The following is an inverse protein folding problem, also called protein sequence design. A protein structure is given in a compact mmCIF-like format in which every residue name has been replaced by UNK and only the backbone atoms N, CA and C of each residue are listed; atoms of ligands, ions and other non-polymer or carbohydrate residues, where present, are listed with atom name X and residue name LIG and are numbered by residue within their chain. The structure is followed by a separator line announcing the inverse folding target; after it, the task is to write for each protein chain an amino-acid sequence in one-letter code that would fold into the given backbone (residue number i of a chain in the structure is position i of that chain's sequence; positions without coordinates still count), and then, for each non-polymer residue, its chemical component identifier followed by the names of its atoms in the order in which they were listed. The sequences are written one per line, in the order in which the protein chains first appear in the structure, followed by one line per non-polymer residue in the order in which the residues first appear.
data_IF_293134371184
#
_entry.id   IF_293134371184
#
_cell.length_a   1.000
_cell.length_b   1.000
_cell.length_c   1.000
_cell.angle_alpha   90.00
_cell.angle_beta   90.00
_cell.angle_gamma   90.00
#
_symmetry.space_group_name_H-M   'P 1'
#
loop_
_entity.id
_entity.type
_entity.pdbx_description
1 polymer ?
#
# COMPACT_ATOMS: atom_id res chain seq x y z
N UNK A 1 18.32 -5.44 -16.72
CA UNK A 1 18.38 -6.88 -17.26
C UNK A 1 16.55 -7.16 -16.68
N UNK A 2 16.72 -7.19 -15.91
CA UNK A 2 15.10 -8.09 -15.05
C UNK A 2 13.94 -7.26 -15.51
N UNK A 3 13.67 -5.90 -15.84
CA UNK A 3 12.93 -5.35 -15.95
C UNK A 3 12.46 -5.32 -17.75
N UNK A 4 13.59 -5.42 -18.34
CA UNK A 4 13.01 -5.79 -19.90
C UNK A 4 12.71 -7.83 -20.29
N UNK A 5 13.13 -8.49 -19.54
CA UNK A 5 12.76 -9.71 -19.51
C UNK A 5 10.87 -9.90 -18.83
N UNK A 6 10.77 -8.95 -18.06
CA UNK A 6 9.15 -9.22 -17.19
C UNK A 6 8.37 -8.37 -18.38
N UNK A 7 8.60 -7.34 -19.40
CA UNK A 7 7.79 -6.59 -20.08
C UNK A 7 7.69 -8.07 -21.29
N UNK A 8 8.56 -8.49 -21.61
CA UNK A 8 9.10 -9.52 -23.01
C UNK A 8 7.81 -10.34 -22.69
N UNK A 9 8.03 -11.38 -21.09
CA UNK A 9 6.98 -12.05 -20.58
C UNK A 9 5.67 -11.86 -20.75
N UNK A 10 5.66 -10.85 -20.03
CA UNK A 10 4.58 -10.04 -20.31
C UNK A 10 3.73 -9.79 -21.58
N UNK A 11 4.44 -9.41 -22.36
CA UNK A 11 3.62 -9.66 -24.14
C UNK A 11 3.37 -10.62 -24.71
N UNK A 12 4.09 -11.97 -23.95
CA UNK A 12 4.32 -13.17 -24.63
C UNK A 12 3.07 -13.82 -24.29
N UNK A 13 2.58 -13.64 -22.79
CA UNK A 13 1.92 -14.67 -22.44
C UNK A 13 0.75 -13.93 -21.66
N UNK A 14 0.34 -12.46 -22.21
CA UNK A 14 -0.51 -11.68 -21.29
C UNK A 14 -0.83 -11.59 -19.80
N UNK A 15 0.35 -12.38 -19.06
CA UNK A 15 0.04 -11.95 -17.77
C UNK A 15 1.63 -11.87 -17.15
N UNK A 16 1.54 -10.58 -16.07
CA UNK A 16 2.72 -10.57 -14.80
C UNK A 16 2.68 -11.06 -13.80
N UNK A 17 1.80 -12.20 -14.06
CA UNK A 17 1.93 -12.97 -12.46
C UNK A 17 3.05 -13.68 -11.79
N UNK A 18 4.02 -13.87 -12.52
CA UNK A 18 5.41 -14.54 -11.92
C UNK A 18 6.22 -13.38 -11.32
N UNK A 19 6.35 -12.71 -12.39
CA UNK A 19 7.13 -11.08 -11.94
C UNK A 19 6.50 -10.45 -10.79
N UNK A 20 5.03 -10.43 -10.74
CA UNK A 20 4.75 -9.82 -9.50
C UNK A 20 4.98 -10.79 -7.77
N UNK A 21 4.84 -12.03 -8.11
CA UNK A 21 5.17 -12.95 -7.20
C UNK A 21 6.70 -12.81 -6.82
N UNK A 22 7.61 -13.12 -7.83
CA UNK A 22 9.13 -13.34 -7.67
C UNK A 22 9.87 -11.79 -6.87
N UNK A 23 9.49 -10.49 -7.33
CA UNK A 23 9.75 -9.32 -6.85
C UNK A 23 8.93 -9.24 -5.89
N UNK A 24 7.80 -9.62 -5.01
CA UNK A 24 6.95 -8.86 -4.19
C UNK A 24 6.49 -7.98 -4.23
N UNK A 25 5.68 -7.21 -5.58
CA UNK A 25 5.72 -6.40 -6.09
C UNK A 25 4.23 -5.93 -5.72
N UNK A 26 3.35 -6.81 -5.28
CA UNK A 26 1.55 -6.69 -4.57
C UNK A 26 2.03 -6.36 -3.45
N UNK A 27 3.04 -6.96 -2.73
CA UNK A 27 3.61 -6.26 -0.99
C UNK A 27 3.85 -5.01 -1.11
N UNK A 28 4.66 -4.43 -1.89
CA UNK A 28 5.27 -2.79 -2.18
C UNK A 28 4.54 -2.27 -2.97
N UNK A 29 3.65 -2.04 -3.75
CA UNK A 29 2.43 -1.73 -3.76
C UNK A 29 1.17 -1.38 -3.19
N UNK A 30 1.14 -2.37 -2.19
CA UNK A 30 -0.14 -1.94 -0.70
C UNK A 30 0.77 -1.35 0.16
N UNK A 31 2.24 -1.29 0.09
CA UNK A 31 2.53 -0.22 1.33
C UNK A 31 3.12 1.03 0.85
N UNK A 32 3.23 1.27 -0.91
CA UNK A 32 3.05 2.59 -1.06
C UNK A 32 1.65 3.32 -1.51
N UNK A 33 0.61 2.47 -1.78
CA UNK A 33 -0.75 2.69 -1.66
C UNK A 33 -0.92 3.29 -0.23
N UNK A 34 -0.54 2.37 0.88
CA UNK A 34 -1.19 3.01 2.26
C UNK A 34 -0.19 4.05 2.25
N UNK A 35 1.38 4.41 2.14
CA UNK A 35 1.79 5.74 2.17
C UNK A 35 1.29 6.55 1.74
N UNK A 36 0.87 6.58 0.42
CA UNK A 36 0.60 7.64 -0.40
C UNK A 36 -0.96 8.53 0.30
N UNK A 37 -1.77 7.24 0.82
CA UNK A 37 -2.98 7.52 1.76
C UNK A 37 -2.58 8.52 3.03
N UNK A 38 -1.45 8.32 3.59
CA UNK A 38 -1.14 8.93 4.86
C UNK A 38 -0.49 10.55 4.58
N UNK A 39 0.28 10.49 3.40
CA UNK A 39 0.80 11.74 3.08
C UNK A 39 -0.30 12.84 2.42
N UNK A 40 -1.48 12.49 1.86
CA UNK A 40 -2.63 13.20 1.20
C UNK A 40 -3.34 13.59 2.30
N UNK A 41 -3.54 12.78 3.42
CA UNK A 41 -4.98 12.92 4.18
C UNK A 41 -4.02 13.51 5.88
N UNK A 42 -2.86 13.30 6.34
CA UNK A 42 -1.98 13.38 6.93
C UNK A 42 -1.07 14.13 7.19
N UNK A 43 -0.83 14.29 6.03
CA UNK A 43 0.47 15.54 5.75
C UNK A 43 1.79 14.30 5.23
N UNK A 44 2.71 14.96 5.01
CA UNK A 44 4.06 14.75 4.57
C UNK A 44 4.95 14.31 5.24
N UNK A 45 4.86 14.44 6.77
CA UNK A 45 5.87 15.14 7.40
C UNK A 45 5.45 14.29 8.84
N UNK A 46 6.49 14.33 9.96
CA UNK A 46 6.31 13.61 11.57
C UNK A 46 6.33 15.20 11.82
N UNK A 47 5.59 15.31 12.61
CA UNK A 47 5.59 16.58 13.63
C UNK A 47 6.38 16.97 15.11
N UNK A 48 6.48 15.53 15.92
CA UNK A 48 6.99 15.53 17.06
C UNK A 48 8.41 15.16 16.76
N UNK A 49 9.14 15.69 18.02
CA UNK A 49 10.72 15.59 17.81
C UNK A 49 11.24 15.12 18.69
N UNK A 50 11.05 14.33 19.52
CA UNK A 50 11.11 13.11 20.28
C UNK A 50 10.84 11.99 19.83
N UNK A 51 11.53 10.97 19.59
CA UNK A 51 11.66 9.63 18.45
C UNK A 51 10.10 8.83 18.96
N UNK A 52 10.48 8.59 20.39
CA UNK A 52 8.91 7.66 20.99
C UNK A 52 7.74 8.34 20.52
N UNK A 53 7.68 9.65 20.27
CA UNK A 53 6.60 10.91 19.89
C UNK A 53 6.35 10.63 18.83
N UNK A 54 7.05 10.69 17.86
CA UNK A 54 7.14 10.37 16.57
C UNK A 54 6.57 9.49 16.05
N UNK A 55 7.22 7.76 16.81
CA UNK A 55 6.57 6.31 16.32
C UNK A 55 4.40 6.50 16.94
N UNK A 56 4.69 7.10 18.39
CA UNK A 56 3.16 7.62 18.57
C UNK A 56 2.45 8.46 17.48
N UNK A 57 2.92 9.03 17.08
CA UNK A 57 2.15 10.01 15.94
C UNK A 57 1.99 8.92 14.70
N UNK A 58 2.99 8.29 14.15
CA UNK A 58 2.74 7.72 12.72
C UNK A 58 1.69 6.10 13.41
N UNK A 59 1.69 5.92 14.68
CA UNK A 59 0.56 4.49 15.01
C UNK A 59 -0.62 5.42 15.17
N UNK A 60 -0.83 6.93 15.59
CA UNK A 60 -1.84 7.79 15.37
C UNK A 60 -2.88 7.45 14.22
N UNK A 61 -2.02 8.00 13.26
CA UNK A 61 -2.12 8.45 12.04
C UNK A 61 -2.90 6.83 11.51
N UNK A 62 -1.92 5.87 11.74
CA UNK A 62 -2.32 4.62 11.09
C UNK A 62 -3.57 4.21 11.97
N UNK A 63 -3.59 4.04 12.76
CA UNK A 63 -5.30 3.66 13.58
C UNK A 63 -6.58 4.74 12.54
N UNK A 64 -6.07 5.67 12.87
CA UNK A 64 -7.25 6.60 12.15
C UNK A 64 -7.58 5.99 10.49
N UNK A 65 -6.28 6.38 10.32
CA UNK A 65 -6.95 5.92 8.57
C UNK A 65 -7.54 4.56 8.23
N UNK A 66 -7.22 3.75 9.16
CA UNK A 66 -7.73 1.96 9.46
C UNK A 66 -9.05 2.21 9.60
N UNK A 67 -9.75 2.91 10.60
CA UNK A 67 -10.95 3.09 10.88
C UNK A 67 -11.53 3.88 10.01
N UNK A 68 -11.35 4.63 9.06
CA UNK A 68 -12.02 5.46 7.85
C UNK A 68 -12.01 4.81 7.01
N UNK A 69 -10.84 3.58 6.87
CA UNK A 69 -10.90 2.50 5.60
C UNK A 69 -12.21 1.77 5.76
N UNK A 70 -12.34 1.26 6.97
CA UNK A 70 -13.50 0.17 7.93
C UNK A 70 -14.53 1.40 7.58
N UNK A 71 -14.81 2.33 7.72
CA UNK A 71 -16.15 2.96 7.69
C UNK A 71 -16.66 3.53 6.54
N UNK A 72 -15.98 3.39 5.44
CA UNK A 72 -16.14 3.67 4.22
C UNK A 72 -15.92 2.41 3.14
N UNK A 73 -15.94 1.29 3.35
CA UNK A 73 -15.69 -0.10 2.62
C UNK A 73 -17.70 -0.30 3.27
N UNK A 74 -17.98 -0.97 2.15
CA UNK A 74 -20.10 -1.50 2.11
C UNK A 74 -19.54 -2.92 1.93
N UNK A 75 -20.43 -3.29 3.46
CA UNK A 75 -21.12 -4.58 3.27
C UNK A 75 -21.26 -5.47 1.68
N UNK A 76 -19.95 -6.36 1.34
CA UNK A 76 -20.03 -7.08 0.26
C UNK A 76 -21.05 -9.07 0.79
N UNK A 77 -22.03 -9.11 0.40
CA UNK A 77 -22.74 -10.01 0.94
C UNK A 77 -22.69 -10.95 -0.44
N UNK A 78 -22.34 -12.25 -0.41
CA UNK A 78 -22.63 -13.49 -1.42
C UNK A 78 -23.56 -13.64 -1.80
N UNK A 79 -24.52 -13.15 -3.20
CA UNK A 79 -25.72 -13.89 -3.62
C UNK A 79 -25.30 -14.87 -4.34
N UNK A 80 -25.89 -15.99 -3.76
CA UNK A 80 -25.91 -17.71 -4.32
C UNK A 80 -26.12 -17.62 -6.12
#
# INVERSE_FOLDING_TARGET
ADRNQAVARQKLTGSNAYWKWNTAYNRRSVAETAMYRVKQLFGGHLTLRDYDAQVGEAMAMIRALNKMTRAGMPESVRIA
#
